data_IF_316822222115
#
_entry.id   IF_316822222115
#
_cell.length_a   1.000
_cell.length_b   1.000
_cell.length_c   1.000
_cell.angle_alpha   90.00
_cell.angle_beta   90.00
_cell.angle_gamma   90.00
#
_symmetry.space_group_name_H-M   'P 1'
#
loop_
_entity.id
_entity.type
_entity.pdbx_description
1 polymer ?
#
# COMPACT_ATOMS: atom_id res chain seq x y z
N UNK A 1 -19.69 2.97 3.57
CA UNK A 1 -18.39 2.52 2.34
C UNK A 1 -17.51 1.58 2.53
N UNK A 2 -17.02 0.87 1.24
CA UNK A 2 -15.99 -0.58 1.41
C UNK A 2 -14.70 0.16 1.39
N UNK A 3 -13.86 -0.10 2.50
CA UNK A 3 -12.41 -0.14 2.93
C UNK A 3 -12.03 -1.37 2.24
N UNK A 4 -10.67 -1.27 1.32
CA UNK A 4 -9.72 -2.48 0.90
C UNK A 4 -8.76 -2.50 1.74
N UNK A 5 -8.07 -3.71 1.44
CA UNK A 5 -6.31 -3.63 2.61
C UNK A 5 -5.65 -3.13 1.77
N UNK A 6 -4.44 -2.53 1.66
CA UNK A 6 -3.32 -2.38 1.09
C UNK A 6 -2.53 -3.48 0.43
N UNK A 7 -3.05 -4.35 0.48
CA UNK A 7 -2.60 -5.83 -0.53
C UNK A 7 -3.48 -6.46 -1.46
N UNK A 8 -5.03 -6.11 -1.22
CA UNK A 8 -5.94 -5.84 -2.42
C UNK A 8 -5.94 -4.61 -3.18
N UNK A 9 -5.65 -3.21 -2.72
CA UNK A 9 -5.09 -2.16 -3.90
C UNK A 9 -4.16 -2.88 -4.61
N UNK A 10 -3.24 -3.49 -4.16
CA UNK A 10 -1.66 -3.72 -4.84
C UNK A 10 -2.34 -5.30 -6.06
N UNK A 11 -2.90 -5.74 -5.38
CA UNK A 11 -3.47 -7.11 -6.51
C UNK A 11 -4.27 -6.49 -7.41
N UNK A 12 -5.30 -5.68 -7.28
CA UNK A 12 -6.22 -4.73 -7.95
C UNK A 12 -5.27 -3.82 -9.29
N UNK A 13 -3.83 -3.30 -9.20
CA UNK A 13 -3.00 -3.30 -9.92
C UNK A 13 -1.89 -3.95 -10.52
N UNK A 14 -2.05 -5.09 -10.42
CA UNK A 14 -1.34 -6.71 -10.39
C UNK A 14 0.43 -6.02 -10.05
N UNK A 15 0.54 -5.56 -9.38
CA UNK A 15 2.07 -5.46 -8.72
C UNK A 15 2.15 -6.38 -7.48
N UNK A 16 3.53 -6.69 -7.71
CA UNK A 16 4.31 -7.26 -6.89
C UNK A 16 4.64 -6.51 -5.54
N UNK A 17 5.15 -7.23 -4.16
CA UNK A 17 5.59 -6.31 -3.28
C UNK A 17 6.89 -5.39 -3.12
N UNK A 18 7.53 -6.68 -4.41
CA UNK A 18 8.67 -6.13 -5.05
C UNK A 18 8.78 -4.89 -5.81
N UNK A 19 7.86 -4.78 -6.58
CA UNK A 19 8.02 -3.89 -7.80
C UNK A 19 7.39 -3.06 -7.08
N UNK A 20 6.30 -3.18 -5.90
CA UNK A 20 5.94 -1.42 -5.11
C UNK A 20 7.07 -0.98 -4.33
N UNK A 21 7.76 -1.74 -3.76
CA UNK A 21 9.03 -1.45 -3.30
C UNK A 21 10.39 -0.92 -3.59
N UNK A 22 10.36 -1.07 -5.04
CA UNK A 22 11.24 -0.93 -5.81
C UNK A 22 11.05 0.84 -6.62
N UNK A 23 9.57 0.43 -6.93
CA UNK A 23 8.96 2.30 -6.85
C UNK A 23 8.93 2.69 -6.16
N UNK A 24 9.07 2.46 -5.04
CA UNK A 24 8.80 3.53 -3.54
C UNK A 24 10.45 3.80 -2.76
N UNK A 25 11.44 2.88 -3.52
CA UNK A 25 12.48 3.09 -2.86
C UNK A 25 13.02 2.38 -1.33
N UNK A 26 11.80 1.54 -1.14
CA UNK A 26 11.63 0.83 0.41
C UNK A 26 11.95 -0.71 0.37
N UNK A 27 12.04 -1.17 1.58
CA UNK A 27 12.56 -2.89 1.29
C UNK A 27 11.13 -3.50 1.30
N UNK A 28 11.19 -4.53 0.45
CA UNK A 28 10.08 -5.39 0.21
C UNK A 28 9.44 -6.14 0.83
N UNK A 29 10.02 -5.94 2.51
CA UNK A 29 9.26 -6.81 4.04
C UNK A 29 8.81 -5.07 4.01
N UNK A 30 9.27 -4.12 4.27
CA UNK A 30 8.75 -2.72 4.80
C UNK A 30 7.14 -2.35 3.93
N UNK A 31 6.79 -2.93 2.80
CA UNK A 31 5.93 -3.02 2.09
C UNK A 31 4.96 -4.56 2.93
N UNK A 32 5.03 -5.36 3.14
CA UNK A 32 4.67 -6.80 3.72
C UNK A 32 4.62 -6.32 5.08
N UNK A 33 5.02 -5.72 5.91
CA UNK A 33 4.83 -5.21 7.06
C UNK A 33 3.73 -4.22 7.43
N UNK A 34 3.41 -3.10 6.18
CA UNK A 34 2.62 -2.49 6.15
C UNK A 34 1.64 -3.06 5.33
N UNK A 35 1.29 -3.77 4.44
CA UNK A 35 0.22 -4.99 3.92
C UNK A 35 -0.58 -5.85 5.31
N UNK A 36 0.25 -5.90 6.71
CA UNK A 36 -0.43 -6.93 6.88
C UNK A 36 -0.67 -5.83 8.84
N UNK A 37 -0.06 -4.76 9.43
CA UNK A 37 -0.16 -3.75 10.24
C UNK A 37 0.13 -2.11 9.39
N UNK A 38 -0.93 -2.15 9.16
CA UNK A 38 -0.65 -0.26 8.38
C UNK A 38 -0.64 0.75 9.51
N UNK A 39 -1.13 0.47 10.56
CA UNK A 39 -1.82 1.36 11.99
C UNK A 39 0.33 2.71 11.76
N UNK A 40 0.75 2.20 11.66
CA UNK A 40 2.04 2.93 11.72
C UNK A 40 2.72 3.21 10.30
N UNK A 41 1.89 3.42 9.11
CA UNK A 41 2.06 3.54 7.75
C UNK A 41 2.70 5.38 7.82
N UNK A 42 3.91 5.76 7.65
CA UNK A 42 4.26 6.97 7.21
C UNK A 42 3.53 7.63 6.28
N UNK A 43 2.37 8.66 6.34
CA UNK A 43 1.59 9.45 5.80
C UNK A 43 2.00 9.60 3.74
N UNK A 44 3.58 9.87 3.98
CA UNK A 44 4.01 10.43 2.76
C UNK A 44 4.04 8.76 1.99
N UNK A 45 4.19 7.56 2.67
CA UNK A 45 4.33 6.35 1.66
C UNK A 45 3.42 6.07 1.54
N UNK A 46 1.72 6.35 2.53
CA UNK A 46 0.47 6.09 2.16
C UNK A 46 0.05 7.28 0.79
N UNK A 47 0.23 8.09 0.71
CA UNK A 47 -0.13 9.23 -0.13
C UNK A 47 0.63 8.42 -1.88
N UNK A 48 1.85 7.75 -1.28
CA UNK A 48 2.88 7.27 -2.73
C UNK A 48 1.88 5.58 -2.71
N UNK A 49 1.48 5.34 -2.14
CA UNK A 49 0.73 4.05 -2.52
C UNK A 49 -0.26 3.95 -2.78
N UNK A 50 -1.51 4.86 -2.46
CA UNK A 50 -2.82 5.52 -2.99
C UNK A 50 -2.43 6.28 -4.53
N UNK A 51 -1.10 6.65 -5.08
CA UNK A 51 -1.22 7.20 -6.25
C UNK A 51 -0.43 5.89 -7.20
N UNK A 52 0.35 5.49 -6.76
CA UNK A 52 1.35 3.87 -7.07
C UNK A 52 -0.40 3.03 -7.45
N UNK A 53 -1.30 2.45 -6.53
CA UNK A 53 -2.60 1.52 -6.73
C UNK A 53 -3.77 2.32 -7.73
N UNK A 54 -3.63 3.65 -7.77
CA UNK A 54 -4.84 4.88 -8.13
C UNK A 54 -6.08 4.34 -7.95
N UNK A 55 -5.55 4.41 -5.98
CA UNK A 55 -6.83 3.96 -5.00
C UNK A 55 -7.03 5.09 -3.90
N UNK A 56 -7.88 5.67 -3.38
CA UNK A 56 -8.19 7.20 -3.03
C UNK A 56 -7.90 6.40 -1.58
N UNK A 57 -7.14 7.16 -0.56
CA UNK A 57 -6.71 6.79 0.72
C UNK A 57 -8.02 6.34 1.60
N UNK A 58 -9.47 7.06 1.40
CA UNK A 58 -10.34 6.80 2.14
C UNK A 58 -10.91 5.81 2.01
N UNK A 59 -10.25 4.47 0.83
CA UNK A 59 -10.64 3.35 0.36
C UNK A 59 -9.28 2.53 0.92
N UNK A 60 -8.29 3.22 1.92
CA UNK A 60 -7.76 1.92 1.95
C UNK A 60 -7.67 1.82 3.70
N UNK A 61 -7.40 0.14 4.17
CA UNK A 61 -7.59 0.42 5.50
C UNK A 61 -6.63 0.16 6.15
N UNK A 62 -6.78 1.13 7.38
CA UNK A 62 -5.62 1.42 7.49
C UNK A 62 -5.70 0.29 9.62
N UNK A 63 -5.42 -0.35 9.54
CA UNK A 63 -5.59 -1.18 10.99
C UNK A 63 -4.76 -2.38 11.10
#
# INVERSE_FOLDING_TARGET
MTQISLKAARVNVNLTQKEVAEKLGVHQQTIAKYEKDSTKIPMNLLHQLSALYKVKLDHIFLG
#
